data_IF_653856886591
#
_entry.id   IF_653856886591
#
_cell.length_a   1.000
_cell.length_b   1.000
_cell.length_c   1.000
_cell.angle_alpha   90.00
_cell.angle_beta   90.00
_cell.angle_gamma   90.00
#
_symmetry.space_group_name_H-M   'P 1'
#
loop_
_entity.id
_entity.type
_entity.pdbx_description
1 polymer ?
#
# COMPACT_ATOMS: atom_id res chain seq x y z
N UNK A 1 -0.60 11.27 -13.02
CA UNK A 1 -0.17 10.06 -12.44
C UNK A 1 1.85 10.73 -12.14
N UNK A 2 2.34 12.15 -12.73
CA UNK A 2 3.53 12.26 -12.34
C UNK A 2 4.41 12.73 -10.99
N UNK A 3 2.87 13.29 -10.38
CA UNK A 3 3.03 13.43 -9.02
C UNK A 3 3.65 11.86 -8.07
N UNK A 4 2.95 10.86 -8.06
CA UNK A 4 2.84 10.11 -6.93
C UNK A 4 4.38 9.35 -7.91
N UNK A 5 4.62 9.21 -9.13
CA UNK A 5 6.06 8.66 -9.47
C UNK A 5 7.15 9.11 -8.66
N UNK A 6 7.39 10.78 -9.24
CA UNK A 6 7.83 11.81 -8.28
C UNK A 6 8.11 11.70 -6.78
N UNK A 7 7.22 10.78 -6.58
CA UNK A 7 7.33 10.94 -4.87
C UNK A 7 7.77 9.62 -4.34
N UNK A 8 7.49 8.68 -5.41
CA UNK A 8 7.93 7.20 -5.23
C UNK A 8 9.85 7.42 -5.72
N UNK A 9 10.26 7.90 -6.28
CA UNK A 9 11.40 8.60 -6.63
C UNK A 9 12.44 9.15 -5.72
N UNK A 10 11.77 9.86 -5.13
CA UNK A 10 12.11 10.30 -4.04
C UNK A 10 12.69 9.84 -2.63
N UNK A 11 11.92 8.84 -2.13
CA UNK A 11 11.21 7.88 -1.47
C UNK A 11 12.61 6.57 -1.77
N UNK A 12 12.73 6.22 -2.98
CA UNK A 12 13.91 5.37 -3.21
C UNK A 12 15.22 6.23 -3.25
N UNK A 13 15.52 6.93 -3.89
CA UNK A 13 16.57 8.21 -3.15
C UNK A 13 16.98 7.72 -1.84
N UNK A 14 15.89 8.38 -1.19
CA UNK A 14 16.17 8.13 0.42
C UNK A 14 16.53 6.82 0.87
N UNK A 15 15.63 6.11 0.61
CA UNK A 15 15.93 4.37 1.12
C UNK A 15 17.27 3.93 0.51
N UNK A 16 17.68 4.58 -0.43
CA UNK A 16 19.39 4.28 -1.48
C UNK A 16 20.43 4.49 -0.35
N UNK A 17 20.24 6.06 0.11
CA UNK A 17 21.33 6.58 0.91
C UNK A 17 21.13 5.79 2.43
N UNK A 18 19.87 5.26 2.95
CA UNK A 18 20.26 3.95 3.83
C UNK A 18 20.08 2.79 4.29
N UNK A 19 20.22 2.42 2.89
CA UNK A 19 20.10 1.00 2.27
C UNK A 19 21.73 0.46 2.74
N UNK A 20 21.96 -0.42 3.13
CA UNK A 20 23.25 -1.71 3.76
C UNK A 20 23.59 -3.02 3.15
N UNK A 21 24.38 -3.43 2.02
CA UNK A 21 24.66 -4.55 2.26
C UNK A 21 25.14 -5.72 3.65
N UNK A 22 24.92 -5.47 4.83
CA UNK A 22 24.83 -6.20 5.62
C UNK A 22 23.92 -7.46 5.57
N UNK A 23 23.91 -8.40 5.55
CA UNK A 23 23.64 -9.45 5.54
C UNK A 23 22.19 -9.95 6.99
N UNK A 24 23.01 -9.60 7.60
CA UNK A 24 22.11 -9.93 9.08
C UNK A 24 20.74 -8.97 8.64
N UNK A 25 21.12 -7.37 8.42
CA UNK A 25 20.25 -6.06 8.70
C UNK A 25 19.33 -6.81 7.27
N UNK A 26 19.55 -7.27 6.05
CA UNK A 26 18.43 -7.67 5.02
C UNK A 26 17.73 -8.35 5.19
N UNK A 27 18.35 -9.08 5.85
CA UNK A 27 17.30 -10.72 5.76
C UNK A 27 16.13 -10.45 7.25
N UNK A 28 16.10 -9.81 8.08
CA UNK A 28 15.37 -9.90 9.44
C UNK A 28 14.53 -8.46 8.76
N UNK A 29 14.96 -7.89 7.59
CA UNK A 29 13.84 -7.33 6.65
C UNK A 29 12.64 -8.20 5.94
N UNK A 30 13.74 -8.65 5.02
CA UNK A 30 13.47 -9.43 4.17
C UNK A 30 11.79 -10.84 4.71
N UNK A 31 12.16 -11.50 5.57
CA UNK A 31 11.61 -12.55 7.18
C UNK A 31 10.68 -11.45 7.53
N UNK A 32 10.17 -10.43 7.93
CA UNK A 32 9.39 -10.04 8.67
C UNK A 32 8.42 -9.19 7.64
N UNK A 33 8.43 -8.38 6.34
CA UNK A 33 8.03 -7.84 5.47
C UNK A 33 6.84 -8.46 4.95
N UNK A 34 6.66 -9.18 4.49
CA UNK A 34 5.58 -10.16 3.71
C UNK A 34 4.42 -10.34 4.78
N UNK A 35 5.04 -11.02 6.13
CA UNK A 35 4.11 -11.29 6.97
C UNK A 35 3.36 -10.07 7.64
N UNK A 36 3.77 -8.52 8.06
CA UNK A 36 3.12 -7.41 7.77
C UNK A 36 2.55 -7.13 7.19
N UNK A 37 3.02 -7.10 5.95
CA UNK A 37 2.38 -6.26 4.63
C UNK A 37 0.89 -7.79 4.63
N UNK A 38 0.99 -8.68 4.49
CA UNK A 38 -0.42 -9.50 4.32
C UNK A 38 -1.12 -9.48 5.90
N UNK A 39 -0.97 -9.36 6.86
CA UNK A 39 -1.37 -9.12 7.92
C UNK A 39 -2.50 -7.68 8.06
N UNK A 40 -2.07 -6.64 7.19
CA UNK A 40 -2.71 -4.79 7.02
C UNK A 40 -3.19 -5.78 6.10
N UNK A 41 -3.34 -6.21 4.96
CA UNK A 41 -4.36 -6.28 3.51
C UNK A 41 -5.22 -7.21 4.16
N UNK A 42 -5.11 -8.17 5.22
CA UNK A 42 -6.23 -8.89 5.30
C UNK A 42 -6.64 -8.15 6.10
N UNK A 43 -6.39 -7.13 6.91
CA UNK A 43 -7.31 -6.16 8.58
C UNK A 43 -7.97 -5.33 7.53
N UNK A 44 -7.48 -5.12 6.39
CA UNK A 44 -8.25 -3.89 5.43
C UNK A 44 -9.63 -4.27 4.41
N UNK A 45 -9.09 -5.45 3.96
CA UNK A 45 -10.13 -6.56 3.60
C UNK A 45 -11.22 -6.97 4.05
N UNK A 46 -11.22 -7.00 6.00
CA UNK A 46 -11.86 -7.30 6.80
C UNK A 46 -12.96 -6.13 7.38
N UNK A 47 -11.96 -4.76 7.31
CA UNK A 47 -12.59 -3.54 7.50
C UNK A 47 -13.83 -3.52 6.06
N UNK A 48 -12.91 -3.50 5.18
CA UNK A 48 -13.67 -2.96 3.85
C UNK A 48 -15.38 -4.26 3.77
N UNK A 49 -15.12 -5.19 3.89
CA UNK A 49 -16.10 -5.99 3.87
C UNK A 49 -17.20 -5.65 5.00
N UNK A 50 -17.11 -5.01 6.72
CA UNK A 50 -18.16 -4.55 7.32
C UNK A 50 -18.34 -3.32 7.02
N UNK A 51 -17.77 -2.41 6.29
CA UNK A 51 -18.66 -1.28 5.84
C UNK A 51 -19.16 -1.80 4.73
N UNK A 52 -19.28 -2.66 3.13
CA UNK A 52 -19.74 -2.82 2.20
C UNK A 52 -21.40 -3.86 2.92
N UNK A 53 -21.52 -4.16 4.21
CA UNK A 53 -22.18 -4.75 4.56
C UNK A 53 -23.38 -3.72 5.45
N UNK A 54 -22.44 -2.87 5.50
CA UNK A 54 -23.68 -2.11 6.59
C UNK A 54 -23.74 -0.82 5.28
N UNK A 55 -23.08 -0.71 4.67
CA UNK A 55 -23.75 0.16 3.14
C UNK A 55 -25.19 -0.52 2.43
N UNK A 56 -24.76 -1.91 2.16
CA UNK A 56 -25.77 -2.62 1.64
C UNK A 56 -26.97 -2.47 2.48
N UNK A 57 -26.60 -2.63 3.58
CA UNK A 57 -28.18 -2.75 4.70
C UNK A 57 -28.98 -1.63 4.46
N UNK A 58 -27.84 -0.30 4.67
CA UNK A 58 -28.80 1.12 4.84
C UNK A 58 -29.66 1.36 3.40
N UNK A 59 -28.98 1.35 2.77
CA UNK A 59 -28.95 1.66 0.68
C UNK A 59 -30.35 0.71 0.54
N UNK A 60 -30.73 -0.54 1.32
CA UNK A 60 -31.94 -1.21 1.10
C UNK A 60 -32.87 -0.83 1.78
N UNK A 61 -32.69 -0.19 3.20
CA UNK A 61 -33.62 0.47 4.17
C UNK A 61 -34.36 1.38 4.01
N UNK A 62 -33.37 2.37 3.45
CA UNK A 62 -33.29 3.87 2.83
C UNK A 62 -33.12 4.44 1.47
N UNK A 63 -34.94 4.63 0.99
CA UNK A 63 -34.37 5.39 -0.51
C UNK A 63 -33.62 7.09 -0.51
N UNK A 64 -32.70 7.34 0.37
CA UNK A 64 -32.16 8.38 0.24
C UNK A 64 -31.29 8.38 -0.61
N UNK A 65 -31.37 9.44 -0.93
CA UNK A 65 -30.53 10.42 -2.00
C UNK A 65 -28.94 10.51 -1.58
N UNK A 66 -28.31 9.09 -1.15
CA UNK A 66 -27.00 9.22 -1.17
C UNK A 66 -26.52 9.82 -2.10
N UNK A 67 -25.21 10.89 -2.02
CA UNK A 67 -24.68 11.28 -3.35
C UNK A 67 -23.57 10.13 -3.62
N UNK A 68 -24.13 9.03 -4.12
CA UNK A 68 -23.44 7.78 -4.05
C UNK A 68 -21.82 8.19 -5.54
N UNK A 69 -21.69 9.52 -6.27
CA UNK A 69 -20.99 9.66 -6.43
C UNK A 69 -19.47 10.26 -5.86
N UNK A 70 -19.41 10.65 -5.00
CA UNK A 70 -18.48 11.20 -3.51
C UNK A 70 -17.88 9.54 -3.41
N UNK A 71 -19.16 8.95 -3.24
CA UNK A 71 -18.66 7.77 -2.59
C UNK A 71 -18.21 6.78 -3.54
N UNK A 72 -18.09 6.90 -4.97
CA UNK A 72 -17.63 5.79 -5.82
C UNK A 72 -16.07 6.46 -5.86
N UNK A 73 -15.87 8.08 -5.56
CA UNK A 73 -14.93 7.97 -5.68
C UNK A 73 -13.59 7.80 -4.96
N UNK A 74 -14.23 7.31 -3.42
CA UNK A 74 -13.30 6.87 -1.96
C UNK A 74 -13.32 5.15 -2.42
N UNK A 75 -14.96 4.97 -2.80
CA UNK A 75 -14.32 3.22 -3.35
C UNK A 75 -13.06 3.09 -4.76
N UNK A 76 -13.48 4.18 -5.17
CA UNK A 76 -12.28 3.93 -6.86
C UNK A 76 -10.74 4.58 -6.28
N UNK A 77 -10.59 5.41 -5.27
CA UNK A 77 -9.05 5.20 -4.92
C UNK A 77 -8.71 4.10 -3.69
N UNK A 78 -9.87 3.93 -2.67
CA UNK A 78 -9.55 2.83 -2.12
C UNK A 78 -8.85 1.41 -2.98
N UNK A 79 -9.62 0.96 -4.17
CA UNK A 79 -9.47 0.32 -4.71
C UNK A 79 -8.15 -0.02 -5.47
N UNK A 80 -7.49 1.08 -6.26
CA UNK A 80 -6.07 1.60 -6.39
C UNK A 80 -5.47 1.37 -5.26
N UNK A 81 -5.36 1.85 -4.12
CA UNK A 81 -4.50 1.96 -2.90
C UNK A 81 -4.83 0.26 -2.18
N UNK A 82 -5.48 -0.93 -2.64
CA UNK A 82 -5.39 -1.61 -2.00
C UNK A 82 -4.80 -2.59 -3.33
N UNK A 83 -4.93 -2.56 -4.42
CA UNK A 83 -4.40 -3.24 -5.45
C UNK A 83 -2.60 -2.65 -5.43
N UNK A 84 -2.14 -1.33 -4.96
CA UNK A 84 -0.80 -1.27 -4.93
C UNK A 84 -0.12 -1.70 -3.94
N UNK A 85 -0.85 -2.34 -2.90
CA UNK A 85 -0.84 -2.80 -1.76
C UNK A 85 -0.52 -4.24 -1.94
N UNK A 86 -1.05 -4.60 -2.63
CA UNK A 86 -1.05 -6.03 -3.22
C UNK A 86 0.14 -6.24 -3.93
N UNK A 87 0.57 -5.55 -4.88
CA UNK A 87 1.75 -5.63 -6.02
C UNK A 87 2.73 -5.83 -4.63
N UNK A 88 3.10 -4.50 -3.75
CA UNK A 88 4.29 -4.60 -2.72
C UNK A 88 3.98 -5.44 -2.16
N UNK A 89 2.98 -6.56 -1.61
CA UNK A 89 3.41 -7.34 -1.15
C UNK A 89 3.70 -8.74 -1.87
N UNK A 90 3.56 -8.82 -3.50
CA UNK A 90 4.27 -10.01 -4.45
C UNK A 90 5.48 -9.07 -4.65
N UNK A 91 5.82 -7.72 -4.76
CA UNK A 91 7.06 -7.24 -5.02
C UNK A 91 7.88 -8.10 -3.76
N UNK A 92 7.67 -7.77 -2.79
CA UNK A 92 8.40 -8.16 -1.00
C UNK A 92 8.85 -9.79 -1.06
N UNK A 93 7.69 -10.86 -1.61
CA UNK A 93 8.12 -12.13 -2.32
C UNK A 93 9.49 -12.05 -3.08
N UNK A 94 9.07 -11.78 -4.10
CA UNK A 94 10.42 -11.76 -5.28
C UNK A 94 11.08 -11.25 -5.36
N UNK A 95 11.26 -9.70 -4.77
CA UNK A 95 12.71 -9.16 -4.56
C UNK A 95 13.57 -10.04 -3.93
N UNK A 96 13.57 -10.33 -2.48
CA UNK A 96 14.89 -11.73 -2.17
C UNK A 96 14.67 -12.76 -3.15
N UNK A 97 13.94 -12.86 -4.03
CA UNK A 97 13.99 -14.19 -4.79
C UNK A 97 15.51 -13.94 -5.91
N UNK A 98 15.11 -12.46 -6.24
CA UNK A 98 15.90 -12.04 -7.07
C UNK A 98 17.41 -12.01 -7.06
N UNK A 99 17.10 -11.32 -5.38
CA UNK A 99 18.83 -11.05 -4.74
C UNK A 99 19.19 -12.05 -4.79
N UNK A 100 18.75 -13.21 -4.68
CA UNK A 100 19.39 -14.64 -4.60
C UNK A 100 19.98 -15.03 -6.23
N UNK A 101 19.14 -15.30 -7.23
CA UNK A 101 19.43 -16.29 -8.22
C UNK A 101 19.37 -14.88 -9.62
N UNK A 102 19.48 -13.87 -8.92
CA UNK A 102 19.86 -12.83 -10.39
C UNK A 102 18.82 -12.67 -10.58
N UNK A 103 18.73 -11.91 -12.44
CA UNK A 103 18.30 -11.80 -13.37
C UNK A 103 18.92 -12.49 -14.20
N UNK A 104 18.50 -13.90 -15.03
CA UNK A 104 19.27 -15.11 -15.93
C UNK A 104 19.62 -14.78 -16.86
N UNK A 105 19.19 -13.08 -17.46
CA UNK A 105 19.28 -12.58 -18.88
C UNK A 105 19.86 -11.19 -19.02
N UNK A 106 20.31 -10.53 -17.53
CA UNK A 106 20.88 -9.38 -16.91
C UNK A 106 22.45 -9.52 -16.37
N UNK A 107 23.31 -9.49 -17.07
CA UNK A 107 24.13 -8.76 -15.81
C UNK A 107 24.26 -7.69 -15.34
N UNK A 108 24.39 -7.75 -14.44
CA UNK A 108 24.48 -6.74 -12.97
C UNK A 108 25.50 -5.46 -14.38
N UNK A 109 25.40 -4.32 -14.04
CA UNK A 109 26.64 -3.21 -15.08
C UNK A 109 27.58 -3.09 -14.08
N UNK A 110 28.86 -3.25 -13.51
CA UNK A 110 29.84 -3.10 -12.98
C UNK A 110 30.53 -1.63 -13.29
N UNK A 111 30.23 -0.91 -12.34
CA UNK A 111 30.71 1.18 -12.29
C UNK A 111 30.70 1.41 -11.09
N UNK A 112 31.67 2.22 -10.91
CA UNK A 112 32.11 3.13 -9.52
C UNK A 112 30.88 3.70 -9.02
N UNK A 113 29.89 4.12 -9.77
CA UNK A 113 28.55 4.94 -9.73
C UNK A 113 27.47 4.01 -9.30
N UNK A 114 27.43 3.06 -9.93
CA UNK A 114 26.39 1.85 -9.22
C UNK A 114 26.57 0.85 -8.23
N UNK A 115 25.39 1.26 -7.08
CA UNK A 115 25.52 0.68 -5.75
C UNK A 115 25.82 -1.31 -6.03
N UNK A 116 26.09 -1.57 -5.43
CA UNK A 116 26.69 -2.87 -5.10
C UNK A 116 25.10 -3.89 -4.95
N UNK A 117 24.90 -4.50 -5.94
CA UNK A 117 23.72 -5.73 -5.99
C UNK A 117 22.84 -5.74 -4.20
N UNK A 118 23.68 -6.40 -3.66
CA UNK A 118 22.67 -6.06 -2.20
C UNK A 118 22.30 -5.10 -1.79
N UNK A 119 22.95 -4.01 -1.75
CA UNK A 119 22.46 -2.80 -1.49
C UNK A 119 21.39 -2.05 -2.71
N UNK A 120 21.26 -2.26 -3.95
CA UNK A 120 20.46 -2.12 -4.73
C UNK A 120 18.87 -2.48 -3.90
N UNK A 121 19.11 -4.16 -3.79
CA UNK A 121 17.77 -4.78 -3.73
C UNK A 121 17.34 -4.30 -2.13
N UNK A 122 18.66 -4.14 -1.46
CA UNK A 122 17.72 -3.72 -0.05
C UNK A 122 17.37 -2.24 -0.33
N UNK A 123 17.57 -0.96 -0.94
CA UNK A 123 16.82 0.05 -1.30
C UNK A 123 16.11 -0.28 -1.69
N UNK A 124 15.25 -1.28 -3.13
CA UNK A 124 14.12 -1.65 -3.17
C UNK A 124 13.04 -2.18 -2.24
N UNK A 125 13.87 -2.64 -1.24
CA UNK A 125 12.86 -3.23 -0.07
C UNK A 125 12.44 -2.60 0.28
N UNK A 126 13.39 -1.16 0.80
CA UNK A 126 12.65 -0.45 2.10
C UNK A 126 12.08 0.66 1.21
N UNK A 127 12.17 1.12 -0.01
CA UNK A 127 11.21 0.93 -1.13
C UNK A 127 9.87 0.84 -0.90
N UNK A 128 9.72 -0.29 -1.03
CA UNK A 128 8.63 -1.22 -1.12
C UNK A 128 7.65 -1.16 0.42
N UNK A 129 8.44 -1.37 1.37
CA UNK A 129 8.31 -1.09 2.53
C UNK A 129 7.94 0.48 2.79
N UNK A 130 8.50 1.14 2.47
CA UNK A 130 8.25 3.13 3.04
C UNK A 130 6.90 3.30 2.26
N UNK A 131 6.36 2.85 0.43
CA UNK A 131 5.35 2.74 0.10
C UNK A 131 4.20 2.19 0.16
N UNK A 132 4.57 1.15 1.08
CA UNK A 132 3.13 0.62 1.74
C UNK A 132 2.70 0.93 2.75
N UNK A 133 3.72 1.93 3.58
CA UNK A 133 3.25 2.11 4.78
C UNK A 133 2.62 3.67 4.60
N UNK A 134 2.92 4.57 3.02
CA UNK A 134 2.48 5.73 3.19
C UNK A 134 0.97 4.89 2.51
N UNK A 135 0.31 3.98 1.86
CA UNK A 135 -0.64 3.81 1.18
C UNK A 135 -1.49 2.87 1.70
N UNK A 136 -0.77 2.62 3.13
CA UNK A 136 -2.08 1.95 4.42
C UNK A 136 -2.44 3.12 4.72
N UNK A 137 -1.28 4.37 5.84
CA UNK A 137 -2.13 5.94 5.98
C UNK A 137 -3.30 6.58 5.08
N UNK A 138 -3.18 6.34 3.69
CA UNK A 138 -4.20 6.87 3.24
C UNK A 138 -5.34 6.05 2.57
N UNK A 139 -5.30 4.45 3.17
CA UNK A 139 -6.74 3.63 2.87
C UNK A 139 -7.18 3.88 4.75
N UNK A 140 -6.36 3.88 5.60
CA UNK A 140 -7.10 4.61 7.13
C UNK A 140 -7.60 5.56 6.58
N UNK A 141 -6.98 6.76 5.95
CA UNK A 141 -7.45 8.11 6.01
C UNK A 141 -9.22 8.32 5.14
N UNK A 142 -9.22 7.24 4.09
CA UNK A 142 -10.18 6.99 3.49
C UNK A 142 -11.37 6.40 4.21
N UNK A 143 -10.58 5.19 5.05
CA UNK A 143 -12.15 4.58 5.67
C UNK A 143 -12.19 5.56 7.05
N UNK A 144 -11.79 6.31 7.59
CA UNK A 144 -12.45 7.60 8.82
C UNK A 144 -13.54 8.24 7.85
N UNK A 145 -12.59 8.82 6.91
CA UNK A 145 -13.77 9.78 6.09
C UNK A 145 -15.05 9.10 5.42
N UNK A 146 -14.86 7.50 5.22
CA UNK A 146 -16.59 7.01 5.20
C UNK A 146 -17.15 6.91 6.14
N UNK A 147 -15.99 6.46 7.44
CA UNK A 147 -16.52 6.39 8.86
C UNK A 147 -17.83 8.37 9.26
N UNK A 148 -17.11 9.21 8.93
CA UNK A 148 -17.73 10.42 9.24
C UNK A 148 -18.59 10.64 8.40
N UNK A 149 -18.80 9.96 7.47
CA UNK A 149 -19.87 10.44 5.82
C UNK A 149 -21.10 9.63 6.37
N UNK A 150 -21.02 8.46 6.46
CA UNK A 150 -22.04 7.87 6.92
C UNK A 150 -22.65 8.33 8.47
N UNK A 151 -21.73 8.27 9.56
CA UNK A 151 -22.13 9.17 10.79
C UNK A 151 -23.14 10.58 10.53
N UNK A 152 -22.51 10.98 9.54
CA UNK A 152 -23.41 12.76 9.55
C UNK A 152 -24.78 12.23 8.76
N UNK A 153 -24.63 11.27 8.03
CA UNK A 153 -25.88 10.65 7.10
C UNK A 153 -26.68 10.06 8.39
N UNK A 154 -26.62 9.35 9.42
CA UNK A 154 -27.46 9.45 10.19
C UNK A 154 -27.97 10.39 11.26
N UNK A 155 -27.33 11.33 11.75
CA UNK A 155 -27.79 12.41 12.20
C UNK A 155 -28.68 13.50 11.45
N UNK A 156 -28.28 13.24 10.40
CA UNK A 156 -29.22 14.17 9.31
C UNK A 156 -30.69 13.59 9.31
N UNK A 157 -30.92 12.25 9.26
CA UNK A 157 -32.20 11.12 9.10
C UNK A 157 -32.60 11.72 10.78
N UNK A 158 -31.82 11.29 11.97
CA UNK A 158 -32.98 11.77 13.53
C UNK A 158 -33.28 13.34 13.72
N UNK A 159 -33.37 13.99 12.94
CA UNK A 159 -33.50 15.16 12.57
C UNK A 159 -34.92 15.94 11.97
N UNK A 160 -35.67 14.66 10.99
CA UNK A 160 -36.82 15.03 10.49
C UNK A 160 -37.52 13.83 11.11
#
# INVERSE_FOLDING_TARGET
>A
MIKPVAIVVIIFIFCLAFSSSDENAYKIIEAATPGILGAILGGITAGLSIIFSVLLTVTSTNATKIKLSSFMGFISSLRVDVLALLACLVASLLLPYLRVTGIPLLNYPIHELVPDRHTFYTALQLTTISVSVAIIVEVFNVMFGLFKYFSKLKDEQDIE
#
